data_IF_704489455678
#
_entry.id   IF_704489455678
#
_cell.length_a   1.000
_cell.length_b   1.000
_cell.length_c   1.000
_cell.angle_alpha   90.00
_cell.angle_beta   90.00
_cell.angle_gamma   90.00
#
_symmetry.space_group_name_H-M   'P 1'
#
loop_
_entity.id
_entity.type
_entity.pdbx_description
1 polymer ?
#
# COMPACT_ATOMS: atom_id res chain seq x y z
N UNK A 1 4.59 -1.45 19.04
CA UNK A 1 3.60 -0.78 18.09
C UNK A 1 3.86 0.43 17.36
N UNK A 2 3.30 -0.07 15.48
CA UNK A 2 3.88 1.01 14.56
C UNK A 2 3.00 2.13 14.81
N UNK A 3 3.38 3.57 15.14
CA UNK A 3 2.75 4.81 14.95
C UNK A 3 2.61 5.30 13.92
N UNK A 4 3.54 5.38 12.50
CA UNK A 4 3.51 5.91 11.38
C UNK A 4 3.81 5.16 9.69
N UNK A 5 2.69 6.00 9.09
CA UNK A 5 1.88 5.25 8.24
C UNK A 5 2.52 6.30 7.12
N UNK A 6 2.77 5.20 5.96
CA UNK A 6 2.39 6.26 4.02
C UNK A 6 1.81 5.40 3.94
N UNK A 7 0.70 6.66 3.14
CA UNK A 7 -0.18 6.60 2.40
C UNK A 7 -0.06 6.94 0.76
N UNK A 8 0.57 5.89 -0.24
CA UNK A 8 0.08 6.59 -1.50
C UNK A 8 -1.32 6.79 -2.03
N UNK A 9 -0.69 8.02 -2.86
CA UNK A 9 -2.02 8.80 -2.94
C UNK A 9 -1.65 9.66 -4.21
N UNK A 10 -0.43 9.78 -4.08
CA UNK A 10 0.22 10.55 -6.29
C UNK A 10 -0.89 9.61 -7.14
N UNK A 11 -1.67 8.35 -7.33
CA UNK A 11 -2.01 8.05 -8.70
C UNK A 11 -3.16 8.68 -9.76
N UNK A 12 -2.69 8.87 -10.64
CA UNK A 12 -3.85 9.26 -11.54
C UNK A 12 -4.96 9.14 -11.68
N UNK A 13 -5.71 7.55 -11.24
CA UNK A 13 -6.60 7.00 -10.84
C UNK A 13 -7.60 6.73 -12.20
N UNK A 14 -7.01 6.59 -13.88
CA UNK A 14 -7.33 6.50 -14.92
C UNK A 14 -8.21 6.25 -15.03
N UNK A 15 -8.69 4.90 -14.32
CA UNK A 15 -10.01 4.02 -14.14
C UNK A 15 -10.90 4.44 -13.52
N UNK A 16 -10.95 5.66 -13.00
CA UNK A 16 -11.94 5.96 -11.91
C UNK A 16 -12.36 7.50 -12.97
N UNK A 17 -12.52 7.55 -14.04
CA UNK A 17 -13.07 8.90 -14.78
C UNK A 17 -14.57 8.72 -15.05
N UNK A 18 -15.37 9.70 -15.25
CA UNK A 18 -14.54 11.00 -14.86
C UNK A 18 -14.00 11.90 -13.76
N UNK A 19 -14.58 10.79 -12.62
CA UNK A 19 -14.03 11.93 -11.14
C UNK A 19 -12.72 12.54 -11.82
N UNK A 20 -11.32 11.50 -12.15
CA UNK A 20 -10.09 12.00 -11.70
C UNK A 20 -9.82 12.72 -13.18
N UNK A 21 -10.71 13.43 -13.67
CA UNK A 21 -10.27 14.26 -14.55
C UNK A 21 -10.13 15.66 -14.13
N UNK A 22 -10.40 16.12 -12.64
CA UNK A 22 -10.69 17.19 -11.88
C UNK A 22 -10.33 16.89 -10.79
N UNK A 23 -10.21 15.67 -10.23
CA UNK A 23 -9.74 15.58 -8.86
C UNK A 23 -8.71 14.03 -8.25
N UNK A 24 -8.17 14.34 -7.61
CA UNK A 24 -7.20 13.02 -6.84
C UNK A 24 -8.10 11.98 -6.95
N UNK A 25 -7.20 10.58 -7.04
CA UNK A 25 -8.52 9.71 -6.77
C UNK A 25 -8.82 9.29 -5.19
N UNK A 26 -7.41 9.84 -4.45
CA UNK A 26 -7.51 9.73 -2.96
C UNK A 26 -8.83 10.66 -2.51
N UNK A 27 -9.54 11.25 -3.37
CA UNK A 27 -10.32 12.29 -2.47
C UNK A 27 -12.16 11.57 -3.28
N UNK A 28 -11.75 10.69 -3.74
CA UNK A 28 -13.28 9.70 -4.37
C UNK A 28 -14.04 9.49 -3.21
N UNK A 29 -15.17 9.78 -3.18
CA UNK A 29 -16.03 9.16 -2.24
C UNK A 29 -16.85 8.21 -2.31
N UNK A 30 -16.97 7.72 -1.15
CA UNK A 30 -17.61 6.05 -0.91
C UNK A 30 -18.81 6.50 0.38
N UNK A 31 -20.02 6.52 0.17
CA UNK A 31 -21.00 6.84 0.89
C UNK A 31 -20.57 8.57 1.45
N UNK A 32 -20.30 9.50 0.83
CA UNK A 32 -19.96 10.66 0.73
C UNK A 32 -18.95 11.24 2.14
N UNK A 33 -17.86 9.97 1.94
CA UNK A 33 -16.59 10.07 2.47
C UNK A 33 -15.50 9.58 1.60
N UNK A 34 -14.32 10.83 1.74
CA UNK A 34 -13.68 10.45 0.89
C UNK A 34 -12.42 9.24 1.45
N UNK A 35 -11.71 9.05 0.10
CA UNK A 35 -11.41 7.78 0.48
C UNK A 35 -10.26 7.85 1.28
N UNK A 36 -9.32 9.15 1.34
CA UNK A 36 -8.12 9.19 2.30
C UNK A 36 -8.41 9.39 3.47
N UNK A 37 -9.68 9.88 4.24
CA UNK A 37 -10.48 9.83 5.48
C UNK A 37 -10.47 8.93 5.96
N UNK A 38 -11.20 8.16 5.32
CA UNK A 38 -11.21 6.51 5.62
C UNK A 38 -10.21 6.46 6.79
N UNK A 39 -9.02 6.32 5.14
CA UNK A 39 -7.91 5.29 5.02
C UNK A 39 -6.87 5.83 6.43
N UNK A 40 -7.27 7.20 6.89
CA UNK A 40 -6.55 7.77 8.04
C UNK A 40 -7.22 7.85 9.11
N UNK A 41 -8.45 7.53 9.22
CA UNK A 41 -9.21 7.33 10.56
C UNK A 41 -9.36 5.96 10.50
N UNK A 42 -9.34 5.07 9.69
CA UNK A 42 -9.22 3.26 9.77
C UNK A 42 -7.66 3.25 10.24
N UNK A 43 -6.68 3.67 10.37
CA UNK A 43 -5.72 3.67 10.77
C UNK A 43 -5.12 3.68 12.24
N UNK A 44 -5.77 4.92 12.82
CA UNK A 44 -5.88 5.97 13.79
C UNK A 44 -6.54 4.91 14.70
N UNK A 45 -7.70 3.74 14.39
CA UNK A 45 -8.26 3.10 15.02
C UNK A 45 -7.42 1.73 15.47
N UNK A 46 -6.13 2.02 14.65
CA UNK A 46 -5.48 0.93 15.43
C UNK A 46 -4.28 1.96 15.53
N UNK A 47 -4.16 3.06 16.39
CA UNK A 47 -3.04 3.38 17.07
C UNK A 47 -1.76 4.21 16.26
N UNK A 48 -2.07 4.38 14.61
CA UNK A 48 -1.04 5.12 13.89
C UNK A 48 -1.76 6.41 13.97
N UNK A 49 -1.04 7.41 14.57
CA UNK A 49 -0.70 9.17 14.85
C UNK A 49 0.00 9.72 13.84
N UNK A 50 1.17 9.26 13.30
CA UNK A 50 2.13 10.34 12.15
C UNK A 50 1.75 9.50 10.57
N UNK A 51 1.49 10.54 9.69
CA UNK A 51 1.30 9.95 8.62
C UNK A 51 1.82 10.85 7.52
N UNK A 52 2.55 9.79 6.52
CA UNK A 52 3.08 10.88 5.18
C UNK A 52 2.16 10.41 4.24
N UNK A 53 1.32 11.18 3.44
CA UNK A 53 1.00 11.40 2.58
C UNK A 53 2.00 11.63 0.79
N UNK A 54 2.26 10.54 0.43
CA UNK A 54 2.69 10.44 -1.58
C UNK A 54 1.26 11.51 -2.26
N UNK A 55 1.92 12.40 -2.27
CA UNK A 55 1.06 13.08 -3.47
C UNK A 55 1.70 13.67 -5.34
N UNK A 56 0.92 14.17 -5.84
CA UNK A 56 1.61 14.30 -7.62
C UNK A 56 0.62 14.94 -7.95
N UNK A 57 -0.52 14.25 -8.77
CA UNK A 57 -1.66 14.65 -9.82
C UNK A 57 -2.44 15.14 -9.00
N UNK A 58 -2.89 16.68 -8.81
CA UNK A 58 -3.83 17.43 -8.22
C UNK A 58 -3.46 17.77 -6.54
N UNK A 59 -2.32 17.24 -6.19
CA UNK A 59 -1.45 17.42 -4.83
C UNK A 59 -1.91 18.16 -4.31
N UNK A 60 -2.58 19.43 -4.83
CA UNK A 60 -2.78 20.82 -4.06
C UNK A 60 -4.17 20.78 -3.92
N UNK A 61 -5.20 19.88 -4.53
CA UNK A 61 -6.39 19.29 -3.51
C UNK A 61 -6.58 18.56 -2.40
N UNK A 62 -5.37 17.63 -2.24
CA UNK A 62 -5.04 16.85 -1.21
C UNK A 62 -4.50 17.82 -0.04
N UNK A 63 -3.52 18.62 0.17
CA UNK A 63 -3.82 19.76 0.81
C UNK A 63 -4.11 20.42 1.49
N UNK A 64 -5.12 20.76 0.66
CA UNK A 64 -6.43 22.07 1.11
C UNK A 64 -7.37 20.84 1.49
N UNK A 65 -7.75 19.45 1.33
CA UNK A 65 -8.62 18.92 1.89
C UNK A 65 -8.15 18.56 3.25
N UNK A 66 -6.79 18.24 3.17
CA UNK A 66 -6.08 18.02 4.94
C UNK A 66 -6.22 19.13 5.68
N UNK A 67 -6.23 20.17 5.47
CA UNK A 67 -5.70 21.27 5.84
C UNK A 67 -7.52 21.98 6.66
N UNK A 68 -8.62 21.44 5.67
CA UNK A 68 -9.84 22.32 5.81
C UNK A 68 -10.13 21.06 6.94
N UNK A 69 -9.55 19.92 7.36
CA UNK A 69 -9.78 18.59 8.43
C UNK A 69 -8.77 18.72 9.84
N UNK A 70 -8.25 19.68 9.59
CA UNK A 70 -7.57 20.25 10.63
C UNK A 70 -6.48 19.05 10.85
N UNK A 71 -5.90 18.24 10.09
CA UNK A 71 -5.11 16.95 9.81
C UNK A 71 -5.34 15.90 9.97
N UNK A 72 -6.95 15.90 10.57
CA UNK A 72 -8.07 14.64 11.64
C UNK A 72 -6.95 14.17 12.44
N UNK A 73 -6.17 15.34 13.42
CA UNK A 73 -6.00 15.70 14.28
C UNK A 73 -4.62 14.83 14.88
N UNK A 74 -4.17 14.34 13.19
CA UNK A 74 -2.71 13.85 13.32
C UNK A 74 -1.35 14.89 12.74
N UNK A 75 -0.55 13.91 13.58
CA UNK A 75 0.72 14.46 12.41
C UNK A 75 1.06 14.09 10.74
N UNK A 76 0.78 15.08 10.14
CA UNK A 76 0.71 14.60 8.24
C UNK A 76 1.97 15.54 8.06
N UNK A 77 2.72 14.49 7.13
CA UNK A 77 4.04 15.05 6.63
C UNK A 77 3.14 14.77 4.91
N UNK A 78 3.76 15.19 4.17
CA UNK A 78 3.68 15.74 2.55
C UNK A 78 4.89 15.36 2.17
N UNK A 79 4.87 14.47 1.31
CA UNK A 79 5.46 13.72 0.18
C UNK A 79 5.12 14.10 -1.20
N UNK A 80 6.14 15.25 -1.77
CA UNK A 80 5.03 15.94 -2.77
C UNK A 80 6.00 15.34 -4.22
N UNK A 81 5.60 14.89 -4.88
CA UNK A 81 6.51 14.20 -6.52
C UNK A 81 5.88 15.17 -7.58
N UNK A 82 6.37 16.48 -7.36
CA UNK A 82 5.93 17.81 -8.26
C UNK A 82 6.10 17.47 -10.21
N UNK A 83 7.78 16.94 -9.91
CA UNK A 83 8.23 16.91 -11.47
C UNK A 83 8.03 15.63 -11.81
N UNK A 84 7.70 14.48 -11.66
CA UNK A 84 7.68 13.03 -11.81
C UNK A 84 6.70 11.98 -11.06
N UNK A 85 5.88 11.19 -11.40
CA UNK A 85 4.94 10.27 -10.65
C UNK A 85 6.15 9.29 -10.91
N UNK A 86 6.33 8.48 -9.35
CA UNK A 86 7.45 8.12 -9.24
C UNK A 86 7.08 6.48 -9.06
N UNK A 87 5.97 6.17 -9.24
CA UNK A 87 5.48 5.09 -8.51
C UNK A 87 5.49 4.30 -6.97
N UNK A 88 4.88 3.69 -6.56
CA UNK A 88 4.91 3.06 -5.13
C UNK A 88 6.60 2.82 -4.65
N UNK A 89 7.10 2.27 -5.80
CA UNK A 89 8.77 1.99 -4.95
C UNK A 89 10.13 3.40 -5.16
N UNK A 90 10.16 4.21 -6.20
CA UNK A 90 10.24 5.80 -6.25
C UNK A 90 9.73 6.97 -5.17
N UNK A 91 8.25 6.38 -5.16
CA UNK A 91 7.74 7.31 -4.00
C UNK A 91 7.94 6.83 -2.48
N UNK A 92 8.51 5.83 -2.49
CA UNK A 92 8.63 5.37 -1.15
C UNK A 92 10.24 5.78 -0.94
N UNK A 93 10.85 5.51 -1.66
CA UNK A 93 12.52 6.46 -1.51
C UNK A 93 12.74 8.23 -1.31
N UNK A 94 11.53 8.55 -2.09
CA UNK A 94 11.13 9.97 -1.96
C UNK A 94 10.63 10.75 -0.62
N UNK A 95 10.25 9.15 -0.19
CA UNK A 95 9.55 9.53 1.96
C UNK A 95 10.51 9.27 2.34
N UNK A 96 11.65 8.69 2.11
CA UNK A 96 12.64 8.31 3.24
C UNK A 96 13.10 9.05 4.46
N UNK A 97 13.31 10.55 3.96
CA UNK A 97 13.44 11.15 5.09
C UNK A 97 12.53 11.13 5.99
N UNK A 98 11.28 11.01 5.78
CA UNK A 98 9.98 10.89 7.02
C UNK A 98 9.76 9.95 7.57
N UNK A 99 10.69 8.77 7.14
CA UNK A 99 10.10 7.27 7.38
C UNK A 99 11.79 6.41 8.19
N UNK A 100 13.21 6.78 7.94
CA UNK A 100 13.93 5.93 7.54
C UNK A 100 14.69 6.48 9.76
N UNK A 101 13.58 6.92 10.25
CA UNK A 101 14.05 7.07 11.46
C UNK A 101 13.16 6.23 12.65
N UNK A 102 11.92 5.60 11.67
CA UNK A 102 11.33 4.39 12.26
C UNK A 102 12.04 3.19 12.27
N UNK A 103 11.63 2.25 13.24
CA UNK A 103 12.51 0.90 12.95
C UNK A 103 11.41 0.15 12.21
N UNK A 104 10.01 0.70 12.21
CA UNK A 104 9.12 0.13 11.38
C UNK A 104 8.05 0.59 11.10
N UNK A 105 7.29 0.59 10.20
CA UNK A 105 6.72 1.50 9.41
C UNK A 105 5.46 0.95 8.79
N UNK A 106 4.02 1.29 8.60
CA UNK A 106 2.56 0.58 7.41
C UNK A 106 3.08 1.59 6.44
N UNK A 107 2.60 1.13 5.47
CA UNK A 107 1.89 1.28 3.93
C UNK A 107 0.90 0.82 4.05
N UNK A 108 0.28 2.18 3.04
CA UNK A 108 -1.56 1.29 2.40
C UNK A 108 -1.30 2.27 1.07
N UNK A 109 -2.24 2.03 0.24
CA UNK A 109 -2.63 2.20 -0.72
C UNK A 109 -3.54 3.30 -0.76
N UNK A 110 -4.07 4.40 -1.05
CA UNK A 110 -5.92 5.31 -0.67
C UNK A 110 -6.30 4.92 -1.36
N UNK A 111 -6.37 3.94 -2.18
CA UNK A 111 -7.56 3.07 -2.88
C UNK A 111 -8.35 2.24 -2.29
N UNK A 112 -7.83 1.17 -1.02
CA UNK A 112 -8.12 0.19 -0.78
C UNK A 112 -9.15 0.81 0.80
N UNK A 113 -10.29 -0.20 0.71
CA UNK A 113 -10.94 -0.06 1.93
C UNK A 113 -11.16 -1.50 2.27
N UNK A 114 -10.54 -1.88 3.53
CA UNK A 114 -10.44 -2.97 4.24
C UNK A 114 -10.65 -3.08 5.52
N UNK A 115 -11.31 -4.15 6.35
CA UNK A 115 -11.92 -4.55 7.34
C UNK A 115 -10.51 -5.57 8.51
N UNK A 116 -9.42 -5.55 7.61
CA UNK A 116 -8.23 -6.12 7.97
C UNK A 116 -7.87 -5.54 9.47
N UNK A 117 -7.67 -6.85 9.92
CA UNK A 117 -7.01 -6.23 11.83
C UNK A 117 -5.29 -5.47 11.59
N UNK A 118 -5.20 -4.62 11.75
CA UNK A 118 -3.76 -3.51 11.29
C UNK A 118 -2.97 -4.74 12.73
N UNK A 119 -3.20 -4.72 13.66
CA UNK A 119 -2.91 -5.60 15.08
C UNK A 119 -2.07 -6.31 14.96
N UNK A 120 -3.30 -7.71 13.86
CA UNK A 120 -2.60 -8.78 13.85
C UNK A 120 -1.50 -8.86 12.61
N UNK A 121 -1.47 -8.38 11.86
CA UNK A 121 -0.24 -7.97 10.95
C UNK A 121 0.62 -7.31 11.22
N UNK A 122 0.88 -6.43 12.47
CA UNK A 122 2.11 -5.57 12.88
C UNK A 122 2.40 -6.46 13.81
N UNK A 123 1.56 -7.28 14.43
CA UNK A 123 2.08 -8.45 15.70
C UNK A 123 2.80 -9.42 14.94
N UNK A 124 2.16 -9.71 13.84
CA UNK A 124 3.17 -10.66 13.21
C UNK A 124 4.48 -10.44 12.44
N UNK A 125 4.24 -9.04 11.51
CA UNK A 125 5.85 -8.84 11.23
C UNK A 125 6.49 -8.91 12.87
N UNK A 126 6.22 -7.91 13.82
CA UNK A 126 7.46 -7.42 14.81
C UNK A 126 7.74 -9.19 15.45
N UNK A 127 7.11 -10.32 15.50
CA UNK A 127 7.52 -11.52 15.90
C UNK A 127 8.58 -12.36 14.78
N UNK A 128 8.31 -11.87 13.71
CA UNK A 128 9.33 -12.30 12.82
C UNK A 128 10.49 -12.03 11.97
N UNK A 129 10.17 -10.43 12.00
CA UNK A 129 11.25 -9.03 11.84
C UNK A 129 11.93 -10.19 10.30
N UNK A 130 10.90 -10.10 9.35
CA UNK A 130 11.13 -9.51 8.10
C UNK A 130 11.78 -8.33 7.60
N UNK A 131 11.87 -8.35 6.45
CA UNK A 131 11.98 -6.87 5.72
C UNK A 131 11.02 -6.54 5.36
N UNK A 132 10.04 -6.75 5.03
CA UNK A 132 8.75 -6.67 4.65
C UNK A 132 7.92 -7.39 4.69
N UNK A 133 6.36 -7.30 5.31
CA UNK A 133 5.27 -8.29 5.21
C UNK A 133 4.17 -8.02 5.11
N UNK A 134 3.49 -8.57 4.04
CA UNK A 134 2.47 -7.99 2.70
C UNK A 134 1.13 -8.84 3.05
N UNK A 135 0.56 -7.72 3.48
CA UNK A 135 -1.33 -8.25 3.79
C UNK A 135 -1.32 -9.03 2.27
N UNK A 136 -1.64 -10.37 2.10
CA UNK A 136 -2.49 -11.44 1.11
C UNK A 136 -3.48 -11.70 1.45
N UNK A 137 -4.48 -11.94 0.24
CA UNK A 137 -5.27 -13.07 0.06
C UNK A 137 -5.65 -13.75 -1.02
N UNK A 138 -6.49 -15.22 -1.05
CA UNK A 138 -7.18 -15.61 -1.91
C UNK A 138 -8.20 -15.29 -2.27
N UNK A 139 -7.35 -13.89 -2.84
CA UNK A 139 -8.77 -12.91 -3.75
C UNK A 139 -8.29 -13.78 -5.36
N UNK A 140 -9.60 -13.30 -6.17
CA UNK A 140 -9.14 -13.22 -7.91
C UNK A 140 -8.52 -11.78 -8.02
N UNK A 141 -7.03 -11.94 -8.57
CA UNK A 141 -6.50 -11.30 -9.15
C UNK A 141 -6.01 -11.86 -10.36
N UNK A 142 -5.55 -10.78 -11.40
CA UNK A 142 -4.26 -10.93 -12.49
C UNK A 142 -2.72 -11.63 -11.89
N UNK A 143 -2.25 -10.85 -11.14
CA UNK A 143 -1.07 -10.44 -10.27
C UNK A 143 -1.36 -11.23 -9.08
N UNK A 144 -0.16 -12.64 -9.04
CA UNK A 144 -0.53 -13.81 -7.98
C UNK A 144 1.25 -13.42 -7.37
N UNK A 145 1.39 -13.40 -6.07
CA UNK A 145 2.37 -13.52 -5.85
C UNK A 145 2.40 -15.41 -4.99
N UNK A 146 4.13 -15.89 -5.16
CA UNK A 146 4.23 -17.12 -4.52
C UNK A 146 4.81 -17.31 -3.53
N UNK A 147 3.86 -17.88 -2.26
CA UNK A 147 4.73 -18.57 -1.38
C UNK A 147 5.05 -19.30 -0.86
N UNK A 148 6.12 -20.18 -0.06
CA UNK A 148 6.38 -21.64 0.40
C UNK A 148 5.76 -21.49 2.06
N UNK A 149 5.85 -22.90 2.43
CA UNK A 149 4.83 -23.49 3.72
C UNK A 149 5.47 -22.14 4.37
N UNK A 150 6.42 -21.44 4.59
CA UNK A 150 6.88 -20.88 6.10
C UNK A 150 6.30 -19.13 5.71
N UNK A 151 5.55 -18.71 4.55
CA UNK A 151 5.00 -17.87 3.97
C UNK A 151 6.21 -16.88 3.81
N UNK A 152 7.37 -17.03 2.94
CA UNK A 152 8.33 -16.68 2.08
C UNK A 152 8.09 -16.42 1.16
N UNK A 153 8.28 -15.13 0.27
CA UNK A 153 7.98 -14.55 -1.01
C UNK A 153 9.09 -15.49 -2.11
N UNK A 154 8.42 -16.03 -2.87
CA UNK A 154 9.61 -16.83 -3.39
C UNK A 154 9.04 -16.27 -5.29
N UNK A 155 8.29 -15.68 -5.72
CA UNK A 155 8.09 -15.30 -6.64
C UNK A 155 6.76 -14.77 -7.04
N UNK A 156 6.62 -14.31 -8.23
CA UNK A 156 5.55 -13.70 -8.92
C UNK A 156 4.71 -13.82 -9.91
N UNK A 157 3.23 -13.95 -10.54
CA UNK A 157 3.43 -14.04 -11.76
C UNK A 157 1.59 -13.04 -12.36
N UNK A 158 1.97 -12.62 -13.53
CA UNK A 158 0.94 -12.06 -14.48
C UNK A 158 0.19 -12.80 -15.27
N UNK A 159 -1.17 -13.18 -15.19
CA UNK A 159 -1.76 -14.26 -15.76
C UNK A 159 -2.24 -13.55 -16.89
N UNK A 160 -2.06 -12.65 -17.23
CA UNK A 160 -2.74 -11.62 -18.12
C UNK A 160 -1.72 -11.64 -19.57
N UNK A 161 -0.55 -11.56 -18.66
CA UNK A 161 0.73 -11.37 -19.59
C UNK A 161 1.96 -12.50 -20.14
N UNK A 162 1.56 -13.24 -18.91
CA UNK A 162 2.46 -14.78 -18.50
C UNK A 162 3.49 -14.29 -18.49
N UNK A 163 3.96 -13.26 -17.58
CA UNK A 163 5.29 -12.85 -17.45
C UNK A 163 5.27 -13.30 -15.47
N UNK A 164 6.51 -13.62 -15.55
CA UNK A 164 6.52 -14.53 -13.97
C UNK A 164 8.42 -14.04 -14.12
N UNK A 165 8.40 -14.20 -12.40
CA UNK A 165 9.62 -13.75 -11.82
C UNK A 165 9.32 -14.55 -10.45
N UNK A 166 10.75 -16.08 -10.49
CA UNK A 166 10.63 -16.87 -9.26
C UNK A 166 12.10 -17.07 -8.84
N UNK A 167 11.55 -16.92 -7.64
CA UNK A 167 13.38 -16.92 -6.73
C UNK A 167 13.88 -18.84 -7.07
N UNK A 168 12.57 -19.43 -6.98
CA UNK A 168 12.82 -21.12 -7.11
C UNK A 168 11.36 -21.89 -7.50
N UNK A 169 11.19 -23.08 -8.64
CA UNK A 169 10.34 -23.59 -9.02
C UNK A 169 9.97 -24.77 -7.94
N UNK A 170 8.50 -24.45 -7.84
CA UNK A 170 7.76 -25.72 -6.49
C UNK A 170 6.95 -25.46 -6.84
N UNK A 171 6.30 -26.95 -7.45
CA UNK A 171 4.70 -27.21 -7.22
C UNK A 171 3.63 -26.67 -5.74
N UNK A 172 4.30 -26.82 -4.90
CA UNK A 172 3.44 -26.39 -3.09
C UNK A 172 3.47 -25.23 -3.13
N UNK A 173 3.84 -24.03 -3.65
CA UNK A 173 3.77 -22.89 -3.59
C UNK A 173 1.92 -22.42 -3.88
N UNK A 174 1.54 -21.62 -2.22
CA UNK A 174 0.11 -20.49 -2.18
C UNK A 174 0.25 -19.76 -3.03
N UNK A 175 -0.71 -19.67 -3.97
CA UNK A 175 -0.26 -18.35 -5.01
C UNK A 175 -1.41 -17.54 -4.24
N UNK A 176 -0.97 -16.04 -3.84
CA UNK A 176 -2.11 -15.31 -3.03
C UNK A 176 -1.63 -13.86 -3.87
N UNK A 177 -2.94 -12.85 -3.87
CA UNK A 177 -2.91 -11.84 -4.38
C UNK A 177 -2.39 -10.77 -3.00
N UNK A 178 -1.79 -9.47 -3.44
CA UNK A 178 -1.24 -8.49 -2.72
C UNK A 178 -2.52 -7.47 -2.09
N UNK A 179 -2.66 -7.39 -1.15
CA UNK A 179 -4.40 -6.40 -0.29
C UNK A 179 -3.46 -4.97 -0.47
N UNK A 180 -2.61 -4.65 -0.74
CA UNK A 180 -2.18 -2.93 -1.22
C UNK A 180 -1.84 -2.43 0.25
N UNK A 181 -1.77 -3.35 1.22
CA UNK A 181 -1.07 -3.27 2.80
C UNK A 181 -0.05 -4.10 3.49
N UNK A 182 1.24 -3.59 3.46
CA UNK A 182 2.39 -3.75 4.10
C UNK A 182 3.02 -2.83 5.27
N UNK A 183 3.71 -3.80 6.05
CA UNK A 183 4.35 -3.33 7.24
C UNK A 183 6.08 -3.57 6.63
N UNK A 184 7.22 -2.92 6.53
CA UNK A 184 8.39 -2.47 6.43
C UNK A 184 8.98 -2.44 7.71
N UNK A 185 10.51 -2.61 7.45
CA UNK A 185 11.78 -2.41 8.11
C UNK A 185 11.95 -0.90 7.76
N UNK A 186 13.02 -0.14 8.19
CA UNK A 186 13.33 0.65 7.48
C UNK A 186 14.71 0.42 6.96
N UNK A 187 15.30 -0.71 7.30
CA UNK A 187 16.72 -0.90 6.84
C UNK A 187 16.65 -1.23 5.27
N UNK A 188 14.94 -1.32 4.30
CA UNK A 188 14.81 -1.48 2.81
C UNK A 188 15.57 -0.46 2.63
N UNK A 189 15.53 0.77 2.83
CA UNK A 189 16.22 1.93 2.24
C UNK A 189 17.73 1.67 2.07
N UNK A 190 18.16 0.82 2.80
CA UNK A 190 19.99 0.85 2.31
C UNK A 190 19.71 -0.44 1.31
N UNK A 191 18.94 -1.32 1.70
CA UNK A 191 18.55 -2.02 0.24
C UNK A 191 18.63 -1.67 -0.90
N UNK A 192 17.38 -0.88 -1.30
CA UNK A 192 16.89 -0.35 -2.53
C UNK A 192 18.00 0.03 -3.73
N UNK A 193 17.60 -0.62 -4.59
CA UNK A 193 19.50 -0.23 -5.17
C UNK A 193 18.51 0.36 -6.76
N UNK A 194 17.05 -0.13 -6.86
CA UNK A 194 16.85 0.99 -7.87
C UNK A 194 16.56 2.72 -7.57
N UNK A 195 16.17 3.71 -8.57
CA UNK A 195 16.29 5.08 -8.59
C UNK A 195 15.03 5.27 -9.47
N UNK A 196 14.56 6.61 -9.75
CA UNK A 196 13.55 7.23 -9.71
C UNK A 196 12.00 6.27 -9.95
N UNK A 197 11.74 6.07 -11.61
CA UNK A 197 10.22 5.92 -11.37
C UNK A 197 10.43 4.01 -11.16
N UNK A 198 10.16 3.49 -10.27
CA UNK A 198 9.21 2.19 -10.11
C UNK A 198 8.33 1.59 -9.13
N UNK A 199 8.12 0.34 -9.49
CA UNK A 199 6.80 -0.37 -8.20
C UNK A 199 7.41 -0.85 -7.35
N UNK A 200 7.35 -0.73 -5.90
CA UNK A 200 7.81 -1.17 -5.08
C UNK A 200 7.84 -2.90 -5.00
N UNK A 201 7.04 -3.18 -5.26
CA UNK A 201 6.60 -4.83 -6.30
C UNK A 201 8.35 -5.37 -6.35
N UNK A 202 8.57 -4.42 -7.71
CA UNK A 202 9.95 -4.88 -8.90
C UNK A 202 11.01 -4.84 -7.80
N UNK A 203 10.78 -4.00 -6.85
CA UNK A 203 12.23 -4.11 -5.48
C UNK A 203 12.03 -4.97 -4.54
N UNK A 204 10.01 -5.41 -4.20
CA UNK A 204 10.40 -6.95 -3.68
C UNK A 204 10.78 -8.22 -4.31
N UNK A 205 11.04 -8.32 -5.79
CA UNK A 205 10.85 -9.39 -6.58
C UNK A 205 12.41 -9.31 -6.58
N UNK A 206 13.14 -8.78 -6.45
CA UNK A 206 14.68 -8.44 -6.20
C UNK A 206 15.28 -8.69 -5.26
N UNK A 207 14.72 -8.32 -3.81
CA UNK A 207 15.16 -8.32 -2.83
C UNK A 207 14.93 -9.97 -2.36
N UNK A 208 13.66 -10.31 -2.53
CA UNK A 208 13.06 -12.21 -2.06
C UNK A 208 14.46 -12.77 -2.39
N UNK A 209 15.58 -12.98 -3.28
CA UNK A 209 16.66 -13.39 -2.97
C UNK A 209 17.38 -13.45 -1.66
N UNK A 210 17.59 -12.49 -1.62
CA UNK A 210 18.48 -12.14 -0.37
C UNK A 210 17.99 -12.00 0.76
N UNK A 211 16.83 -11.88 1.10
CA UNK A 211 15.92 -10.75 2.36
C UNK A 211 14.28 -11.94 2.43
N UNK A 212 14.02 -12.06 3.78
CA UNK A 212 12.88 -12.16 3.95
C UNK A 212 12.27 -11.50 3.45
N UNK A 213 11.00 -11.46 3.06
CA UNK A 213 9.82 -11.00 3.07
C UNK A 213 8.63 -12.05 3.22
N UNK A 214 7.52 -11.35 3.88
CA UNK A 214 7.07 -12.69 4.29
C UNK A 214 5.03 -11.86 4.02
N UNK A 215 4.76 -13.38 3.42
CA UNK A 215 3.43 -13.25 3.00
C UNK A 215 1.98 -13.20 4.89
N UNK A 216 1.05 -12.42 5.04
CA UNK A 216 0.22 -12.48 6.26
C UNK A 216 -0.75 -12.48 5.47
N UNK A 217 -1.50 -14.06 5.29
CA UNK A 217 -2.94 -14.03 4.93
C UNK A 217 -3.54 -14.03 5.76
N UNK A 218 -4.86 -13.44 4.96
CA UNK A 218 -6.21 -12.92 5.94
C UNK A 218 -7.14 -12.96 5.31
N UNK A 219 -8.24 -13.40 5.59
CA UNK A 219 -9.58 -13.12 4.87
C UNK A 219 -10.73 -11.90 5.03
N UNK A 220 -10.00 -10.77 5.50
CA UNK A 220 -10.62 -10.00 5.28
C UNK A 220 -11.16 -9.21 4.18
N UNK A 221 -12.18 -8.72 4.16
CA UNK A 221 -12.91 -8.01 2.97
C UNK A 221 -11.95 -6.67 2.36
N UNK A 222 -11.78 -6.82 1.49
CA UNK A 222 -11.13 -5.54 0.15
C UNK A 222 -11.59 -5.29 -0.45
N UNK A 223 -11.73 -4.10 -1.07
CA UNK A 223 -12.20 -3.43 -2.37
C UNK A 223 -11.10 -2.56 -2.33
N UNK A 224 -10.64 -2.73 -3.96
CA UNK A 224 -9.84 -1.96 -4.57
C UNK A 224 -10.63 -0.80 -5.44
N UNK A 225 -10.98 0.42 -4.94
CA UNK A 225 -12.00 1.62 -5.10
C UNK A 225 -10.76 2.33 -6.30
N UNK A 226 -10.63 1.15 -7.51
CA UNK A 226 -10.41 2.07 -8.45
C UNK A 226 -11.04 1.85 -10.17
N UNK A 227 -12.61 1.66 -9.96
CA UNK A 227 -13.59 1.70 -11.01
C UNK A 227 -14.99 2.03 -10.16
N UNK A 228 -15.50 2.71 -11.23
CA UNK A 228 -17.22 2.76 -10.77
C UNK A 228 -17.87 1.91 -9.86
N UNK A 229 -18.01 0.95 -10.46
CA UNK A 229 -18.39 -0.09 -9.75
C UNK A 229 -17.92 -0.39 -8.79
N UNK A 230 -16.18 -0.71 -8.53
CA UNK A 230 -16.31 -0.89 -6.96
C UNK A 230 -16.07 -0.12 -5.93
N UNK A 231 -16.73 1.61 -6.39
CA UNK A 231 -17.26 2.44 -5.32
C UNK A 231 -18.63 2.19 -4.94
N UNK A 232 -19.64 1.71 -5.91
CA UNK A 232 -20.77 1.21 -5.52
C UNK A 232 -20.66 0.29 -4.82
N UNK A 233 -20.14 -0.86 -5.29
CA UNK A 233 -19.61 -2.03 -3.95
C UNK A 233 -19.47 -1.89 -3.05
N UNK A 234 -18.30 -0.71 -2.45
CA UNK A 234 -17.81 -0.18 -1.53
C UNK A 234 -18.77 0.35 -0.25
N UNK A 235 -19.42 1.16 -0.82
CA UNK A 235 -20.84 1.45 -0.41
C UNK A 235 -21.68 0.90 0.17
N UNK A 236 -21.99 -0.63 -0.14
CA UNK A 236 -22.71 -1.88 0.66
C UNK A 236 -22.18 -2.08 2.21
N UNK A 237 -20.43 -1.81 2.11
CA UNK A 237 -19.81 -2.42 2.93
C UNK A 237 -19.31 -1.45 3.95
N UNK A 238 -18.73 -0.30 3.54
CA UNK A 238 -18.01 0.85 3.92
C UNK A 238 -18.66 2.03 4.62
N UNK A 239 -19.85 1.87 5.65
CA UNK A 239 -20.57 2.65 5.62
C UNK A 239 -19.88 4.02 6.21
#
# INVERSE_FOLDING_TARGET
MIKKALIFAAGKGTRLKPFTDSHPKALALVNDVPLLERNIKYLQNFGVTEFVINVHHFGEQIVEFLEKNNHFEAKIDISDEKDELLETGGGLLFAQKYLEKEENFLIMNADILTDLNIHELVKFHEKHLPLATLAVSDRNSSRKLFFNSEMVLKGWMNKNSGETKMAEFNSDFKELAFSGIHCINSSIFDKIKRRGKFSIMEEYLDLMFENNILGFQHEARLIDVGRPESVIEAEKYFT
#
